data_IF_978144916995
#
_entry.id   IF_978144916995
#
_cell.length_a   1.000
_cell.length_b   1.000
_cell.length_c   1.000
_cell.angle_alpha   90.00
_cell.angle_beta   90.00
_cell.angle_gamma   90.00
#
_symmetry.space_group_name_H-M   'P 1'
#
loop_
_entity.id
_entity.type
_entity.pdbx_description
1 polymer ?
#
# COMPACT_ATOMS: atom_id res chain seq x y z
N UNK A 1 9.82 -5.57 -2.19
CA UNK A 1 9.71 -4.16 -1.31
C UNK A 1 9.24 -3.43 -0.84
N UNK A 2 8.69 -2.57 -0.23
CA UNK A 2 7.81 -1.81 0.63
C UNK A 2 7.91 -0.31 0.13
N UNK A 3 7.03 0.60 0.10
CA UNK A 3 7.12 2.10 -0.10
C UNK A 3 6.31 2.90 1.22
N UNK A 4 6.45 4.23 1.14
CA UNK A 4 5.81 5.26 2.04
C UNK A 4 5.95 6.47 1.26
N UNK A 5 4.78 7.13 1.74
CA UNK A 5 4.56 8.52 1.16
C UNK A 5 4.79 9.42 2.23
N UNK A 6 6.08 10.31 2.20
CA UNK A 6 6.45 10.91 3.87
C UNK A 6 5.58 12.16 3.68
N UNK A 7 5.04 12.69 3.22
CA UNK A 7 4.21 13.75 2.89
C UNK A 7 2.76 13.80 3.24
N UNK A 8 2.19 13.13 2.20
CA UNK A 8 0.71 12.57 2.29
C UNK A 8 -0.21 10.90 2.23
N UNK A 9 -1.03 11.08 2.83
CA UNK A 9 -1.58 9.88 2.67
C UNK A 9 -2.50 9.21 1.39
N UNK A 10 -2.55 8.54 1.37
CA UNK A 10 -2.72 7.59 -0.27
C UNK A 10 -4.01 6.49 0.30
N UNK A 11 -5.14 6.55 -0.21
CA UNK A 11 -6.68 5.69 -0.39
C UNK A 11 -6.85 4.97 -1.32
N UNK A 12 -7.25 4.18 -1.06
CA UNK A 12 -7.55 2.86 -2.42
C UNK A 12 -9.06 2.36 -1.61
N UNK A 13 -9.88 2.38 -2.92
CA UNK A 13 -11.35 2.15 -2.47
C UNK A 13 -11.54 0.92 -3.49
N UNK A 14 -11.96 -0.51 -3.08
CA UNK A 14 -12.57 -0.86 -4.58
C UNK A 14 -13.38 -0.73 -5.05
N UNK A 15 -13.80 -0.91 -6.44
CA UNK A 15 -15.23 -0.56 -7.03
C UNK A 15 -15.97 -1.27 -7.42
N UNK A 16 -15.79 -2.75 -7.81
CA UNK A 16 -16.66 -3.94 -7.33
C UNK A 16 -16.95 -5.14 -6.81
N UNK A 17 -16.85 -4.48 -5.51
CA UNK A 17 -16.71 -5.30 -4.28
C UNK A 17 -15.84 -6.28 -4.27
N UNK A 18 -14.63 -6.28 -4.87
CA UNK A 18 -13.67 -7.00 -5.14
C UNK A 18 -12.70 -6.84 -3.69
N UNK A 19 -12.06 -7.83 -3.08
CA UNK A 19 -11.59 -8.22 -1.52
C UNK A 19 -9.77 -7.79 -2.49
N UNK A 20 -8.84 -7.20 -1.79
CA UNK A 20 -7.84 -6.95 -1.97
C UNK A 20 -6.45 -7.10 -0.76
N UNK A 21 -5.51 -7.22 -0.86
CA UNK A 21 -4.93 -7.72 0.24
C UNK A 21 -3.55 -6.61 0.17
N UNK A 22 -3.51 -6.08 1.41
CA UNK A 22 -2.87 -4.94 1.86
C UNK A 22 -1.54 -5.64 2.96
N UNK A 23 -0.57 -5.01 2.58
CA UNK A 23 0.68 -5.30 3.44
C UNK A 23 1.15 -4.20 3.70
N UNK A 24 1.10 -3.83 5.26
CA UNK A 24 2.15 -2.64 5.61
C UNK A 24 3.15 -2.90 6.74
N UNK A 25 3.66 -1.93 7.06
CA UNK A 25 4.49 -1.98 8.34
C UNK A 25 4.60 -0.21 8.93
N UNK A 26 4.74 -0.06 10.69
CA UNK A 26 4.16 1.14 10.96
C UNK A 26 5.54 1.76 10.41
N UNK A 27 5.13 3.66 10.60
CA UNK A 27 6.26 4.79 9.81
C UNK A 27 7.45 3.96 10.79
N UNK A 28 8.82 4.36 10.33
CA UNK A 28 9.96 4.34 10.39
C UNK A 28 10.60 4.43 9.34
N UNK A 29 11.92 5.06 9.64
CA UNK A 29 13.38 5.54 8.46
C UNK A 29 13.20 4.78 7.45
N UNK A 30 13.48 3.10 7.93
CA UNK A 30 13.47 1.69 7.36
C UNK A 30 12.27 0.29 7.79
N UNK A 31 11.28 0.39 6.42
CA UNK A 31 10.43 -0.80 7.47
C UNK A 31 11.29 -1.88 8.23
N UNK A 32 10.56 -2.37 9.33
CA UNK A 32 11.43 -3.39 10.29
C UNK A 32 10.07 -4.53 9.96
N UNK A 33 11.05 -5.51 8.97
CA UNK A 33 10.45 -6.88 8.69
C UNK A 33 9.41 -7.39 9.78
N UNK A 34 9.61 -7.43 10.56
CA UNK A 34 9.22 -8.38 11.66
C UNK A 34 7.87 -7.30 12.19
N UNK A 35 7.63 -6.02 12.21
CA UNK A 35 6.44 -5.68 12.53
C UNK A 35 5.34 -5.51 10.86
N UNK A 36 5.70 -5.95 9.96
CA UNK A 36 4.84 -6.49 8.89
C UNK A 36 3.56 -7.21 9.24
N UNK A 37 2.60 -6.80 8.66
CA UNK A 37 0.96 -7.06 8.93
C UNK A 37 0.64 -7.20 7.37
N UNK A 38 0.05 -8.40 7.19
CA UNK A 38 -0.99 -8.54 5.86
C UNK A 38 -2.72 -8.60 6.73
N UNK A 39 -3.47 -8.32 5.89
CA UNK A 39 -4.68 -7.76 5.76
C UNK A 39 -5.29 -8.10 4.14
N UNK A 40 -6.45 -8.98 4.21
CA UNK A 40 -7.47 -9.01 3.23
C UNK A 40 -8.79 -7.94 3.49
N UNK A 41 -9.08 -7.64 2.82
CA UNK A 41 -10.52 -6.26 2.66
C UNK A 41 -11.47 -7.43 2.47
N UNK A 42 -12.31 -7.03 2.79
CA UNK A 42 -13.74 -7.96 2.75
C UNK A 42 -14.40 -7.79 0.92
N UNK A 43 -13.92 -6.75 0.10
CA UNK A 43 -14.44 -6.17 -1.06
C UNK A 43 -15.22 -4.79 -0.44
N UNK A 44 -15.82 -4.51 0.56
CA UNK A 44 -16.47 -3.30 0.80
C UNK A 44 -15.80 -2.04 1.51
N UNK A 45 -14.45 -2.23 1.80
CA UNK A 45 -13.49 -2.30 2.79
C UNK A 45 -12.48 -1.25 1.89
N UNK A 46 -12.45 0.32 1.89
CA UNK A 46 -11.14 0.92 1.32
C UNK A 46 -10.09 0.77 2.43
N UNK A 47 -9.08 1.38 2.24
CA UNK A 47 -7.73 1.19 3.01
C UNK A 47 -7.44 3.08 2.94
N UNK A 48 -7.22 3.41 3.76
CA UNK A 48 -5.95 4.56 3.72
C UNK A 48 -4.99 4.64 4.21
N UNK A 49 -3.79 4.66 3.94
CA UNK A 49 -2.22 4.57 4.52
C UNK A 49 -2.12 6.02 4.85
N UNK A 50 -1.74 6.16 6.23
CA UNK A 50 -1.65 7.47 6.82
C UNK A 50 0.07 8.04 6.49
N UNK A 51 0.20 8.86 6.17
CA UNK A 51 1.76 9.54 5.87
C UNK A 51 2.82 8.99 6.69
N UNK A 52 3.96 8.43 6.08
CA UNK A 52 4.62 7.41 6.05
C UNK A 52 4.94 5.96 6.67
N UNK A 53 3.27 5.20 6.50
CA UNK A 53 2.97 4.09 6.31
C UNK A 53 3.99 3.25 6.16
N UNK A 54 4.50 2.29 5.85
CA UNK A 54 4.87 1.13 4.85
C UNK A 54 4.30 0.73 4.24
N UNK A 55 4.32 0.46 2.83
CA UNK A 55 2.99 -0.68 2.22
C UNK A 55 3.60 -0.91 1.06
N UNK A 56 3.22 -2.27 1.07
CA UNK A 56 3.02 -2.73 -0.63
C UNK A 56 2.40 -2.52 -1.50
N UNK A 57 3.07 -2.06 -3.01
CA UNK A 57 2.01 -1.40 -4.19
C UNK A 57 0.76 -2.33 -3.87
N UNK A 58 -0.54 -1.77 -4.30
CA UNK A 58 -1.76 -2.69 -4.56
C UNK A 58 -1.65 -3.93 -4.98
N UNK A 59 -2.18 -4.71 -4.53
CA UNK A 59 -2.58 -6.30 -4.53
C UNK A 59 -4.02 -6.73 -4.52
N UNK A 60 -4.35 -6.16 -6.18
CA UNK A 60 -5.69 -7.77 -6.61
C UNK A 60 -5.48 -8.90 -6.55
N UNK A 61 -6.53 -9.43 -5.81
CA UNK A 61 -6.70 -10.99 -5.93
C UNK A 61 -7.43 -11.24 -7.06
N UNK A 62 -8.25 -10.51 -8.31
CA UNK A 62 -8.63 -10.78 -9.69
C UNK A 62 -8.44 -9.69 -9.97
N UNK A 63 -8.06 -10.62 -11.65
CA UNK A 63 -7.79 -9.41 -12.68
C UNK A 63 -8.67 -8.48 -13.24
N UNK A 64 -8.15 -7.35 -13.64
CA UNK A 64 -8.91 -6.36 -14.24
C UNK A 64 -9.51 -5.73 -13.06
N UNK A 65 -9.26 -5.92 -11.90
CA UNK A 65 -10.24 -4.93 -10.45
C UNK A 65 -9.73 -3.82 -10.43
N UNK A 66 -10.69 -2.96 -10.40
CA UNK A 66 -11.13 -1.16 -10.77
C UNK A 66 -10.90 -1.31 -9.01
N UNK A 67 -10.03 0.40 -8.96
CA UNK A 67 -9.91 0.90 -7.82
C UNK A 67 -9.76 2.37 -7.89
N UNK A 68 -10.33 3.01 -6.86
CA UNK A 68 -10.63 4.59 -6.93
C UNK A 68 -9.69 4.76 -6.06
N UNK A 69 -8.65 5.55 -6.36
CA UNK A 69 -7.75 6.01 -5.92
C UNK A 69 -7.36 7.79 -6.02
N UNK A 70 -7.08 7.98 -4.32
CA UNK A 70 -7.30 9.41 -3.78
C UNK A 70 -5.43 9.45 -3.55
N UNK A 71 -5.23 10.30 -3.94
CA UNK A 71 -3.42 10.66 -3.60
C UNK A 71 -2.57 12.12 -3.88
N UNK A 72 -1.99 12.40 -3.56
CA UNK A 72 -1.44 13.47 -4.19
C UNK A 72 -0.86 13.56 -5.51
N UNK A 73 -1.64 14.52 -6.48
CA UNK A 73 -0.89 14.67 -7.89
C UNK A 73 0.78 15.14 -7.69
N UNK A 74 1.50 14.39 -8.62
CA UNK A 74 2.78 15.01 -8.85
C UNK A 74 2.46 16.28 -9.63
N UNK A 75 3.23 17.25 -9.49
CA UNK A 75 2.93 18.53 -10.21
C UNK A 75 5.12 18.59 -10.97
N UNK A 76 4.85 18.82 -12.02
CA UNK A 76 6.55 18.67 -12.42
C UNK A 76 7.28 20.14 -12.07
N UNK A 77 6.32 21.33 -12.55
CA UNK A 77 6.89 22.34 -12.43
C UNK A 77 7.41 23.04 -10.57
N UNK A 78 6.84 22.70 -9.97
CA UNK A 78 6.53 23.07 -8.32
C UNK A 78 7.21 22.14 -7.36
N UNK A 79 7.00 20.70 -7.59
CA UNK A 79 7.63 19.25 -6.88
C UNK A 79 8.74 19.00 -6.47
N UNK A 80 9.12 19.75 -5.81
CA UNK A 80 10.71 19.38 -4.97
C UNK A 80 11.00 18.33 -4.18
N UNK A 81 9.60 17.71 -3.58
CA UNK A 81 9.73 16.84 -2.56
C UNK A 81 9.89 15.51 -2.85
N UNK A 82 10.46 14.74 -1.99
CA UNK A 82 10.66 13.06 -2.26
C UNK A 82 9.44 12.58 -1.94
N UNK A 83 8.55 12.38 -3.48
CA UNK A 83 7.11 11.88 -2.87
C UNK A 83 6.78 10.36 -2.25
N UNK A 84 7.55 9.02 -2.83
CA UNK A 84 8.20 7.80 -2.37
C UNK A 84 8.85 7.43 -2.29
N UNK A 85 9.45 6.68 -0.97
CA UNK A 85 10.28 6.06 -0.87
C UNK A 85 10.21 4.65 -0.68
N UNK A 86 11.27 3.96 -1.99
CA UNK A 86 10.81 2.71 -1.99
C UNK A 86 12.15 1.74 -1.56
N UNK A 87 11.97 0.63 -0.37
CA UNK A 87 12.87 -0.14 0.64
C UNK A 87 12.96 -1.28 -0.08
N UNK A 88 13.75 -2.08 -0.59
CA UNK A 88 14.24 -3.52 -0.91
C UNK A 88 14.08 -4.37 0.07
N UNK A 89 13.18 -5.22 -0.03
CA UNK A 89 13.02 -6.28 0.99
C UNK A 89 13.44 -7.82 0.61
N UNK A 90 15.26 -7.66 1.21
CA UNK A 90 15.65 -9.03 0.15
C UNK A 90 15.23 -9.91 1.30
N UNK A 91 15.17 -11.27 0.71
CA UNK A 91 16.07 -12.63 1.36
C UNK A 91 14.61 -12.94 3.04
N UNK A 92 13.30 -12.24 2.08
CA UNK A 92 11.83 -12.63 3.11
C UNK A 92 11.25 -12.75 2.35
N UNK A 93 10.65 -13.90 2.46
CA UNK A 93 9.66 -14.64 2.51
C UNK A 93 8.09 -14.31 2.85
N UNK A 94 6.86 -13.75 2.68
CA UNK A 94 5.89 -13.54 3.00
C UNK A 94 4.65 -14.33 2.63
N UNK A 95 4.33 -15.23 3.18
CA UNK A 95 3.20 -16.10 2.46
C UNK A 95 1.65 -15.94 3.26
N UNK A 96 0.42 -15.44 2.26
CA UNK A 96 -0.41 -15.61 3.54
C UNK A 96 -1.62 -16.87 1.72
N UNK A 97 -1.80 -17.61 3.49
CA UNK A 97 -2.81 -18.62 2.91
C UNK A 97 -4.16 -18.05 3.50
N UNK A 98 -5.13 -18.28 2.45
CA UNK A 98 -6.76 -18.19 2.61
C UNK A 98 -7.54 -18.52 1.76
N UNK A 99 -8.67 -18.83 2.19
CA UNK A 99 -9.70 -19.68 1.56
C UNK A 99 -10.83 -18.87 1.21
N UNK A 100 -10.89 -18.74 -0.12
CA UNK A 100 -12.00 -17.29 -0.49
C UNK A 100 -13.54 -18.10 -0.71
#
# INVERSE_FOLDING_TARGET
>A
MLEKHPFFSQTFIPKDNQPFLVVVAPSSDEPNIKDIRAFISNGEQGVNYSRGVWHFPLISVRDDAQFIVIDRKYVIDSDDIEQCIVHPIEDTNITLEFSL
#
